data_IF_061784433272
#
_entry.id   IF_061784433272
#
_cell.length_a   1.000
_cell.length_b   1.000
_cell.length_c   1.000
_cell.angle_alpha   90.00
_cell.angle_beta   90.00
_cell.angle_gamma   90.00
#
_symmetry.space_group_name_H-M   'P 1'
#
loop_
_entity.id
_entity.type
_entity.pdbx_description
1 polymer ?
#
# COMPACT_ATOMS: atom_id res chain seq x y z
N UNK A 1 13.36 0.79 19.34
CA UNK A 1 13.56 1.76 18.23
C UNK A 1 14.13 3.07 18.86
N UNK A 2 13.32 3.61 20.26
CA UNK A 2 13.87 4.56 21.14
C UNK A 2 15.27 4.30 21.88
N UNK A 3 15.32 3.02 22.02
CA UNK A 3 16.28 2.98 23.23
C UNK A 3 18.05 3.16 22.22
N UNK A 4 17.75 2.38 20.62
CA UNK A 4 18.62 3.01 20.21
C UNK A 4 19.15 4.04 19.71
N UNK A 5 17.92 5.04 19.22
CA UNK A 5 18.14 6.28 18.72
C UNK A 5 18.68 7.07 19.47
N UNK A 6 18.66 6.71 20.82
CA UNK A 6 19.20 7.57 22.42
C UNK A 6 21.15 7.36 22.12
N UNK A 7 21.70 6.31 21.13
CA UNK A 7 22.63 6.12 21.12
C UNK A 7 23.59 6.30 19.89
N UNK A 8 22.36 6.07 18.81
CA UNK A 8 23.12 6.33 17.72
C UNK A 8 21.81 6.85 16.73
N UNK A 9 21.83 7.69 15.86
CA UNK A 9 20.77 8.12 14.82
C UNK A 9 20.42 6.91 14.29
N UNK A 10 19.23 6.94 14.32
CA UNK A 10 18.51 6.11 13.56
C UNK A 10 17.48 6.73 12.19
N UNK A 11 17.52 6.25 11.06
CA UNK A 11 16.27 5.90 10.23
C UNK A 11 15.32 5.23 9.86
N UNK A 12 14.09 5.33 9.87
CA UNK A 12 13.11 4.32 9.09
C UNK A 12 13.13 4.56 7.70
N UNK A 13 12.79 3.54 7.20
CA UNK A 13 12.71 3.01 5.40
C UNK A 13 11.46 2.38 5.30
N UNK A 14 10.56 2.73 4.38
CA UNK A 14 9.27 2.34 3.93
C UNK A 14 8.29 1.96 4.47
N UNK A 15 8.47 2.19 6.05
CA UNK A 15 7.58 2.24 7.11
C UNK A 15 8.05 2.90 8.28
N UNK A 16 6.80 3.82 8.67
CA UNK A 16 7.72 5.11 9.59
C UNK A 16 7.21 4.55 10.81
N UNK A 17 8.00 4.88 11.50
CA UNK A 17 7.45 5.25 13.23
C UNK A 17 7.19 6.42 13.78
N UNK A 18 6.19 7.34 13.47
CA UNK A 18 6.10 8.90 13.56
C UNK A 18 6.52 9.20 15.13
N UNK A 19 5.97 8.28 16.15
CA UNK A 19 6.02 8.37 17.87
C UNK A 19 7.19 8.14 18.19
N UNK A 20 8.24 7.75 17.34
CA UNK A 20 9.90 7.47 18.10
C UNK A 20 10.48 8.53 17.81
N UNK A 21 11.94 8.89 18.56
CA UNK A 21 12.71 9.52 18.78
C UNK A 21 13.73 9.29 17.55
N UNK A 22 13.26 8.61 16.28
CA UNK A 22 14.15 8.19 15.52
C UNK A 22 14.61 9.78 14.70
N UNK A 23 15.72 9.83 13.86
CA UNK A 23 16.13 10.87 13.21
C UNK A 23 15.33 11.72 12.29
N UNK A 24 14.96 10.54 11.15
CA UNK A 24 14.48 10.38 9.82
C UNK A 24 13.15 9.57 9.59
N UNK A 25 12.33 9.64 8.51
CA UNK A 25 11.72 8.86 7.98
C UNK A 25 12.13 9.40 7.15
N UNK A 26 12.76 8.15 5.47
CA UNK A 26 12.94 8.58 4.21
C UNK A 26 12.42 7.27 3.65
N UNK A 27 11.43 7.16 2.43
CA UNK A 27 10.31 6.75 2.25
C UNK A 27 9.21 6.99 1.39
N UNK A 28 7.98 6.20 0.96
CA UNK A 28 6.93 6.65 -0.29
C UNK A 28 5.79 7.98 0.94
N UNK A 29 5.71 8.62 0.59
CA UNK A 29 4.31 9.83 0.68
C UNK A 29 2.96 8.17 0.83
N UNK A 30 2.79 7.58 2.11
CA UNK A 30 1.82 6.36 2.04
C UNK A 30 0.28 7.33 1.44
N UNK A 31 0.03 8.51 2.19
CA UNK A 31 -1.08 9.01 1.67
C UNK A 31 -1.44 9.52 0.73
N UNK A 32 -0.11 10.10 -0.12
CA UNK A 32 -0.59 10.17 -1.71
C UNK A 32 -0.25 8.80 -2.29
N UNK A 33 0.07 7.86 -1.82
CA UNK A 33 -0.24 6.37 -2.64
C UNK A 33 -1.11 6.02 -2.93
N UNK A 34 -1.83 6.20 -1.46
CA UNK A 34 -2.97 5.66 -1.27
C UNK A 34 -4.29 6.42 -2.07
N UNK A 35 -3.91 7.88 -1.96
CA UNK A 35 -4.73 8.68 -2.80
C UNK A 35 -4.58 7.94 -4.09
N UNK A 36 -3.45 7.83 -4.90
CA UNK A 36 -3.74 7.24 -6.30
C UNK A 36 -4.43 6.40 -6.07
N UNK A 37 -3.93 5.00 -5.17
CA UNK A 37 -4.69 3.63 -5.28
C UNK A 37 -6.34 4.57 -5.98
N UNK A 38 -7.19 5.12 -4.95
CA UNK A 38 -8.04 5.68 -4.47
C UNK A 38 -8.71 6.02 -5.84
N UNK A 39 -7.88 6.96 -6.63
CA UNK A 39 -8.18 7.49 -7.91
C UNK A 39 -8.10 6.73 -9.46
N UNK A 40 -7.33 5.29 -8.99
CA UNK A 40 -7.15 4.16 -9.90
C UNK A 40 -8.40 3.43 -9.51
N UNK A 41 -8.98 3.29 -8.60
CA UNK A 41 -10.51 2.63 -7.99
C UNK A 41 -11.81 3.54 -8.91
N UNK A 42 -11.57 5.01 -9.04
CA UNK A 42 -12.53 5.44 -9.62
C UNK A 42 -12.67 5.20 -10.69
N UNK A 43 -11.08 5.24 -11.60
CA UNK A 43 -11.11 4.98 -13.11
C UNK A 43 -11.69 3.94 -13.55
N UNK A 44 -11.59 3.02 -12.18
CA UNK A 44 -11.83 1.50 -12.49
C UNK A 44 -13.36 0.88 -12.52
N UNK A 45 -13.80 1.68 -11.70
CA UNK A 45 -15.51 1.53 -11.49
C UNK A 45 -16.55 3.07 -11.54
N UNK A 46 -16.11 3.59 -13.09
CA UNK A 46 -17.07 4.71 -13.43
C UNK A 46 -18.34 5.10 -12.98
N UNK A 47 -19.34 4.07 -12.64
CA UNK A 47 -20.28 3.92 -12.17
C UNK A 47 -20.58 3.42 -10.81
N UNK A 48 -19.17 3.84 -10.02
CA UNK A 48 -19.51 3.37 -8.70
C UNK A 48 -19.02 1.95 -7.99
N UNK A 49 -19.61 1.81 -6.90
CA UNK A 49 -20.03 0.08 -6.60
C UNK A 49 -18.90 -0.04 -5.18
N UNK A 50 -19.34 -1.51 -4.91
CA UNK A 50 -18.95 -1.99 -3.25
C UNK A 50 -17.17 -2.63 -3.58
N UNK A 51 -15.92 -2.02 -3.12
CA UNK A 51 -15.20 -2.51 -2.80
C UNK A 51 -14.41 -3.25 -1.68
N UNK A 52 -13.85 -3.83 -1.18
CA UNK A 52 -12.86 -4.92 -0.30
C UNK A 52 -11.07 -4.21 -0.18
N UNK A 53 -10.99 -4.11 0.72
CA UNK A 53 -9.61 -3.74 0.80
C UNK A 53 -8.71 -4.62 1.43
N UNK A 54 -7.57 -5.08 1.19
CA UNK A 54 -6.80 -6.18 1.95
C UNK A 54 -5.36 -5.24 2.25
N UNK A 55 -5.08 -5.84 3.29
CA UNK A 55 -3.68 -5.53 4.27
C UNK A 55 -3.04 -7.02 5.15
N UNK A 56 -1.85 -6.41 5.48
CA UNK A 56 -1.75 -7.00 6.41
C UNK A 56 -1.75 -6.96 7.67
N UNK A 57 -1.62 -5.81 7.83
CA UNK A 57 -1.84 -5.26 9.69
C UNK A 57 -2.63 -4.00 9.61
N UNK A 58 -3.67 -3.18 9.82
CA UNK A 58 -4.41 -2.39 10.47
C UNK A 58 -3.25 -1.00 10.84
N UNK A 59 -2.58 -1.59 12.02
CA UNK A 59 -1.86 -0.86 12.88
C UNK A 59 -0.58 -0.68 12.28
N UNK A 60 -0.02 -0.85 11.28
CA UNK A 60 0.53 -0.82 10.37
C UNK A 60 0.63 0.92 9.94
N UNK A 61 1.86 2.09 9.97
CA UNK A 61 1.72 3.15 10.02
C UNK A 61 1.33 2.99 8.43
N UNK A 62 1.80 2.89 7.61
CA UNK A 62 2.19 2.55 5.98
C UNK A 62 0.57 2.07 5.92
N UNK A 63 -0.18 1.00 6.10
CA UNK A 63 -1.50 0.76 6.31
C UNK A 63 -2.36 1.78 6.53
N UNK A 64 -2.43 2.41 7.67
CA UNK A 64 -2.85 3.71 8.58
C UNK A 64 -3.33 5.20 7.20
N UNK A 65 -2.04 5.36 6.62
CA UNK A 65 -1.90 6.03 5.86
C UNK A 65 -2.36 6.13 4.36
N UNK A 66 -2.28 5.10 3.68
CA UNK A 66 -2.82 4.22 2.41
C UNK A 66 -4.40 4.21 2.34
N UNK A 67 -4.50 3.54 4.01
CA UNK A 67 -6.10 3.71 3.84
C UNK A 67 -7.03 5.19 4.15
N UNK A 68 -5.96 6.12 4.53
CA UNK A 68 -6.91 7.25 4.78
C UNK A 68 -6.81 7.76 3.71
N UNK A 69 -5.80 8.24 2.51
CA UNK A 69 -4.97 8.63 1.48
C UNK A 69 -6.24 8.00 0.43
N UNK A 70 -6.57 6.57 0.81
CA UNK A 70 -7.50 5.67 -0.63
C UNK A 70 -8.93 6.64 -0.52
N UNK A 71 -9.00 6.70 0.96
CA UNK A 71 -10.63 7.18 1.26
C UNK A 71 -10.52 8.91 0.66
N UNK A 72 -9.89 9.62 0.74
CA UNK A 72 -9.56 11.28 -0.08
C UNK A 72 -9.62 10.48 -1.41
N UNK A 73 -8.94 9.68 -2.28
CA UNK A 73 -8.74 9.57 -3.36
C UNK A 73 -10.11 8.84 -3.80
N UNK A 74 -11.17 8.43 -3.24
CA UNK A 74 -12.57 8.18 -3.76
C UNK A 74 -13.47 8.87 -3.56
N UNK A 75 -13.52 10.38 -3.13
CA UNK A 75 -14.08 11.60 -2.90
C UNK A 75 -14.50 11.75 -4.21
N UNK A 76 -16.00 12.20 -4.21
CA UNK A 76 -17.07 12.25 -5.68
C UNK A 76 -17.13 11.20 -6.25
N UNK A 77 -16.63 9.89 -6.04
CA UNK A 77 -17.21 8.50 -6.49
C UNK A 77 -18.30 8.36 -5.64
N UNK A 78 -19.12 7.09 -6.51
CA UNK A 78 -20.53 6.41 -5.65
C UNK A 78 -19.73 5.25 -4.86
N UNK A 79 -18.56 5.27 -4.39
CA UNK A 79 -17.91 3.73 -4.02
C UNK A 79 -17.48 3.59 -2.23
N UNK A 80 -18.33 2.36 -2.26
CA UNK A 80 -18.67 1.75 -0.96
C UNK A 80 -17.08 1.14 -0.12
N UNK A 81 -16.37 1.51 0.30
CA UNK A 81 -15.64 0.50 1.31
C UNK A 81 -16.17 -0.25 2.13
N UNK A 82 -16.68 -1.70 1.92
CA UNK A 82 -17.10 -2.66 2.94
C UNK A 82 -16.71 -3.01 4.05
N UNK A 83 -15.23 -3.07 3.63
CA UNK A 83 -14.14 -3.64 5.17
C UNK A 83 -13.11 -3.49 4.41
N UNK A 84 -11.88 -3.29 5.32
CA UNK A 84 -11.02 -3.95 5.58
C UNK A 84 -9.97 -5.36 6.27
N UNK A 85 -9.69 -5.96 5.34
CA UNK A 85 -9.08 -7.05 6.00
C UNK A 85 -7.77 -7.56 5.92
N UNK A 86 -7.40 -8.10 7.07
CA UNK A 86 -6.07 -8.10 7.75
C UNK A 86 -5.67 -9.51 7.84
N UNK A 87 -4.38 -10.59 7.44
CA UNK A 87 -4.11 -11.42 6.77
C UNK A 87 -3.09 -11.43 7.65
N UNK A 88 -2.44 -10.52 8.77
CA UNK A 88 -1.03 -10.87 9.24
C UNK A 88 0.08 -11.01 8.77
N UNK A 89 0.34 -10.67 7.30
CA UNK A 89 1.57 -11.02 6.51
C UNK A 89 1.55 -12.10 6.28
N UNK A 90 0.34 -13.07 5.77
CA UNK A 90 0.16 -14.50 5.52
C UNK A 90 -0.36 -14.56 3.71
N UNK A 91 0.61 -14.89 3.36
CA UNK A 91 0.11 -14.87 1.69
C UNK A 91 -0.79 -16.22 1.15
N UNK A 92 -1.02 -17.14 2.07
CA UNK A 92 -1.86 -18.54 1.97
C UNK A 92 -3.96 -17.31 2.67
N UNK A 93 -3.84 -17.00 4.01
CA UNK A 93 -4.79 -16.27 4.34
C UNK A 93 -5.42 -14.62 3.47
N UNK A 94 -4.32 -13.84 3.03
CA UNK A 94 -4.75 -13.01 1.76
C UNK A 94 -5.63 -14.33 0.73
N UNK A 95 -5.14 -14.70 -0.01
CA UNK A 95 -6.21 -15.36 -0.90
C UNK A 95 -7.60 -15.94 -0.71
N UNK A 96 -7.09 -16.77 0.86
CA UNK A 96 -8.14 -16.97 1.66
C UNK A 96 -9.36 -15.87 1.69
N UNK A 97 -9.09 -14.81 2.44
CA UNK A 97 -9.76 -13.85 2.64
C UNK A 97 -10.24 -13.06 1.20
N UNK A 98 -9.43 -13.37 0.13
CA UNK A 98 -10.05 -12.73 -0.97
C UNK A 98 -11.33 -13.29 -1.29
N UNK A 99 -10.92 -15.14 -1.84
CA UNK A 99 -12.10 -15.75 -1.83
C UNK A 99 -13.57 -15.67 -0.79
N UNK A 100 -12.97 -16.05 0.27
CA UNK A 100 -14.77 -15.49 0.94
C UNK A 100 -15.12 -14.38 0.73
N UNK A 101 -14.52 -13.26 0.26
CA UNK A 101 -14.80 -12.16 -0.07
C UNK A 101 -15.97 -12.34 -1.01
N UNK A 102 -15.18 -12.89 -2.14
CA UNK A 102 -16.37 -13.02 -4.00
C UNK A 102 -17.24 -13.85 -3.79
N UNK A 103 -17.11 -15.02 -2.39
CA UNK A 103 -18.34 -16.07 -2.03
C UNK A 103 -19.31 -15.21 -1.35
N UNK A 104 -18.98 -14.07 0.03
CA UNK A 104 -20.06 -13.55 0.45
C UNK A 104 -20.81 -12.62 -0.35
N UNK A 105 -20.04 -11.92 -1.16
CA UNK A 105 -20.52 -10.68 -1.90
C UNK A 105 -20.53 -10.96 -3.37
N UNK A 106 -21.48 -11.52 -3.56
CA UNK A 106 -21.69 -11.71 -5.38
C UNK A 106 -21.08 -10.51 -6.19
N UNK A 107 -21.99 -9.32 -5.61
CA UNK A 107 -22.11 -7.71 -6.34
C UNK A 107 -20.89 -7.17 -5.64
N UNK A 108 -19.91 -7.81 -5.53
CA UNK A 108 -18.52 -6.90 -5.36
C UNK A 108 -17.51 -6.02 -6.27
N UNK A 109 -17.90 -4.94 -6.66
CA UNK A 109 -16.88 -4.64 -7.78
C UNK A 109 -15.70 -4.25 -7.66
N UNK A 110 -15.01 -4.20 -6.91
CA UNK A 110 -13.17 -4.37 -6.85
C UNK A 110 -12.79 -4.91 -5.53
N UNK A 111 -11.47 -5.29 -5.88
CA UNK A 111 -10.82 -6.02 -4.71
C UNK A 111 -9.57 -4.45 -4.60
N UNK A 112 -9.00 -4.23 -3.23
CA UNK A 112 -7.68 -3.51 -3.32
C UNK A 112 -6.79 -4.12 -2.22
N UNK A 113 -5.22 -4.31 -2.66
CA UNK A 113 -4.49 -4.65 -2.05
C UNK A 113 -3.54 -3.39 -1.50
N UNK A 114 -3.46 -3.08 -0.46
CA UNK A 114 -2.44 -2.33 0.18
C UNK A 114 -0.78 -2.73 0.37
N UNK A 115 -0.69 -3.69 0.08
CA UNK A 115 1.04 -4.18 0.39
C UNK A 115 0.97 -5.43 -0.99
N UNK A 116 2.13 -5.37 -1.20
CA UNK A 116 3.23 -6.21 -2.24
C UNK A 116 2.25 -7.35 -2.88
N UNK A 117 2.44 -8.32 -2.00
CA UNK A 117 1.66 -9.92 -1.90
C UNK A 117 0.28 -9.94 -1.93
N UNK A 118 -0.56 -8.76 -1.39
CA UNK A 118 -2.04 -8.99 -1.55
C UNK A 118 -2.28 -8.76 -2.82
N UNK A 119 -2.16 -8.07 -3.67
CA UNK A 119 -2.28 -8.35 -5.16
C UNK A 119 -1.96 -9.54 -6.00
N UNK A 120 -1.05 -10.27 -5.79
CA UNK A 120 -1.18 -11.80 -6.36
C UNK A 120 -1.96 -12.63 -5.55
N UNK A 121 -2.31 -12.52 -4.43
CA UNK A 121 -3.07 -13.32 -3.70
C UNK A 121 -4.96 -13.03 -4.36
N UNK A 122 -5.09 -11.47 -4.19
CA UNK A 122 -6.52 -11.43 -4.78
C UNK A 122 -6.58 -11.66 -6.23
N UNK A 123 -5.36 -11.74 -7.20
CA UNK A 123 -5.26 -12.25 -8.71
C UNK A 123 -5.82 -13.43 -8.72
N UNK A 124 -4.97 -14.59 -7.77
CA UNK A 124 -5.44 -15.77 -7.77
C UNK A 124 -6.51 -16.15 -7.37
N UNK A 125 -7.29 -15.76 -6.08
CA UNK A 125 -8.56 -15.70 -5.67
C UNK A 125 -9.61 -15.06 -6.60
N UNK A 126 -9.90 -14.34 -7.46
CA UNK A 126 -10.20 -13.25 -8.88
C UNK A 126 -10.15 -14.89 -10.11
N UNK A 127 -9.70 -15.11 -10.26
CA UNK A 127 -9.58 -16.00 -11.35
C UNK A 127 -9.78 -17.71 -10.94
N UNK A 128 -9.66 -17.98 -9.99
CA UNK A 128 -10.15 -19.29 -9.63
C UNK A 128 -11.78 -19.48 -9.23
N UNK A 129 -12.48 -18.03 -8.96
CA UNK A 129 -13.46 -17.92 -9.16
C UNK A 129 -14.49 -17.93 -10.60
N UNK A 130 -13.49 -17.12 -11.37
CA UNK A 130 -13.79 -17.02 -13.07
C UNK A 130 -14.45 -15.94 -12.74
N UNK A 131 -14.12 -14.81 -12.01
CA UNK A 131 -14.31 -13.17 -12.00
C UNK A 131 -13.28 -12.58 -12.90
N UNK A 132 -11.94 -12.57 -13.46
CA UNK A 132 -11.42 -11.90 -13.97
C UNK A 132 -12.10 -10.51 -14.63
N UNK A 133 -13.00 -10.92 -15.46
CA UNK A 133 -13.73 -9.54 -16.17
C UNK A 133 -14.37 -8.88 -15.33
N UNK A 134 -14.80 -9.01 -14.20
CA UNK A 134 -16.17 -8.28 -13.90
C UNK A 134 -15.97 -7.59 -12.44
N UNK A 135 -14.70 -8.06 -11.75
CA UNK A 135 -14.10 -7.52 -10.67
C UNK A 135 -12.52 -7.02 -10.75
N UNK A 136 -12.86 -5.35 -10.38
CA UNK A 136 -11.74 -4.30 -10.99
C UNK A 136 -10.41 -5.09 -9.74
N UNK A 137 -9.24 -4.92 -10.05
CA UNK A 137 -8.13 -5.18 -8.72
C UNK A 137 -7.16 -4.06 -9.16
N UNK A 138 -7.12 -3.50 -7.68
CA UNK A 138 -6.64 -2.67 -7.70
C UNK A 138 -5.10 -2.97 -6.96
N UNK A 139 -3.72 -2.51 -7.11
CA UNK A 139 -2.58 -2.91 -6.45
C UNK A 139 -1.50 -2.11 -5.78
N UNK A 140 -0.87 -2.26 -5.05
CA UNK A 140 0.38 -1.95 -4.97
C UNK A 140 2.15 -2.92 -5.44
N UNK A 141 2.68 -2.07 -5.46
CA UNK A 141 4.60 -2.69 -5.57
C UNK A 141 4.13 -3.42 -7.29
N UNK A 142 5.75 -3.78 -7.63
CA UNK A 142 5.82 -4.61 -8.52
C UNK A 142 6.12 -5.77 -8.87
N UNK A 143 5.13 -6.67 -7.79
CA UNK A 143 5.48 -8.40 -7.62
C UNK A 143 5.52 -8.62 -9.43
N UNK A 144 6.19 -9.45 -9.67
CA UNK A 144 6.09 -10.33 -11.09
C UNK A 144 4.67 -10.33 -11.57
N UNK A 145 4.05 -11.10 -10.61
CA UNK A 145 2.50 -11.54 -11.06
C UNK A 145 1.87 -10.86 -11.06
N UNK A 146 1.51 -9.17 -10.18
CA UNK A 146 1.31 -8.00 -10.89
C UNK A 146 1.41 -7.41 -11.54
N UNK A 147 2.50 -7.23 -12.28
CA UNK A 147 2.93 -6.70 -13.14
C UNK A 147 2.66 -7.37 -14.89
N UNK A 148 2.54 -8.90 -14.68
CA UNK A 148 1.77 -9.47 -15.31
C UNK A 148 0.74 -9.26 -16.26
N UNK A 149 -0.01 -9.24 -14.26
CA UNK A 149 -2.11 -9.19 -14.67
C UNK A 149 -2.06 -7.70 -15.24
N UNK A 150 -0.81 -6.73 -14.89
CA UNK A 150 -1.93 -5.43 -15.48
C UNK A 150 -1.56 -5.85 -17.06
N UNK A 151 -0.41 -6.42 -17.46
CA UNK A 151 -0.18 -6.30 -18.76
C UNK A 151 -1.03 -6.97 -19.67
N UNK A 152 -1.68 -8.02 -19.21
CA UNK A 152 -2.55 -9.04 -19.95
C UNK A 152 -3.82 -8.20 -19.13
N UNK A 153 -4.26 -7.36 -18.34
CA UNK A 153 -5.46 -6.50 -17.99
C UNK A 153 -6.27 -7.01 -17.27
N UNK A 154 -5.81 -7.81 -16.71
CA UNK A 154 -6.62 -8.80 -15.48
C UNK A 154 -6.56 -7.68 -14.13
N UNK A 155 -5.30 -6.83 -13.81
CA UNK A 155 -5.09 -6.08 -12.66
C UNK A 155 -5.06 -4.46 -13.48
N UNK A 156 -6.43 -4.05 -12.74
CA UNK A 156 -6.68 -2.51 -13.63
C UNK A 156 -5.28 -1.18 -13.43
N UNK A 157 -4.42 -1.68 -12.12
CA UNK A 157 -3.43 -1.25 -12.05
C UNK A 157 -2.89 -1.28 -10.83
N UNK A 158 -1.26 -0.70 -10.65
CA UNK A 158 -0.78 -0.97 -9.33
C UNK A 158 0.05 0.26 -9.19
N UNK A 159 0.06 0.71 -7.43
CA UNK A 159 0.89 1.78 -6.91
C UNK A 159 2.23 1.84 -7.01
N UNK A 160 3.03 2.19 -7.68
CA UNK A 160 4.73 1.59 -7.51
C UNK A 160 5.32 2.57 -6.48
N UNK A 161 6.10 2.06 -5.36
CA UNK A 161 7.33 2.71 -4.97
C UNK A 161 8.37 3.12 -5.59
N UNK A 162 9.49 3.51 -5.06
CA UNK A 162 10.99 3.73 -5.40
C UNK A 162 12.15 3.26 -4.20
N UNK A 163 11.78 2.12 -3.54
CA UNK A 163 12.74 0.93 -2.55
C UNK A 163 13.90 1.56 -3.05
N UNK A 164 14.62 1.57 -4.04
CA UNK A 164 15.84 1.71 -4.41
C UNK A 164 16.62 3.12 -4.14
N UNK A 165 15.07 3.86 -4.43
CA UNK A 165 15.69 5.22 -4.66
C UNK A 165 15.93 5.96 -3.38
N UNK A 166 15.12 6.17 -2.59
CA UNK A 166 14.71 6.20 -0.84
C UNK A 166 15.75 5.46 -0.06
N UNK A 167 16.27 4.37 -0.18
CA UNK A 167 17.32 3.93 0.30
C UNK A 167 18.39 4.16 0.65
N UNK A 168 19.10 4.77 -0.85
CA UNK A 168 20.08 5.49 -1.23
C UNK A 168 19.94 6.56 -1.00
N UNK A 169 19.06 7.00 -1.18
CA UNK A 169 18.78 8.51 -0.66
C UNK A 169 18.97 8.96 1.00
N UNK A 170 18.45 7.80 2.19
CA UNK A 170 18.93 7.96 3.26
C UNK A 170 20.18 7.33 3.50
N UNK A 171 20.74 6.41 2.91
CA UNK A 171 22.57 6.46 2.78
C UNK A 171 22.86 7.21 2.72
N UNK A 172 22.94 8.47 1.83
CA UNK A 172 23.31 9.91 1.27
C UNK A 172 23.18 10.70 2.88
N UNK A 173 22.15 10.72 3.00
CA UNK A 173 21.86 11.38 4.51
C UNK A 173 22.35 11.11 5.95
N UNK A 174 22.22 9.96 5.95
CA UNK A 174 23.06 9.36 6.77
C UNK A 174 24.64 9.95 6.92
N UNK A 175 25.24 9.41 5.99
CA UNK A 175 26.70 9.93 5.46
C UNK A 175 27.19 11.01 5.43
N UNK A 176 26.31 12.50 5.14
CA UNK A 176 26.11 13.73 5.55
C UNK A 176 26.36 14.08 7.09
N UNK A 177 25.24 12.82 7.64
CA UNK A 177 24.97 13.65 9.16
C UNK A 177 26.28 12.92 10.07
N UNK A 178 26.70 11.94 9.90
CA UNK A 178 28.13 11.09 10.69
C UNK A 178 29.19 11.95 10.25
N UNK A 179 28.97 13.29 9.32
CA UNK A 179 29.98 14.48 8.71
C UNK A 179 29.70 15.59 9.53
N UNK A 180 28.70 15.45 9.86
CA UNK A 180 28.28 16.86 10.91
C UNK A 180 27.00 17.68 10.27
N UNK A 181 26.67 17.50 9.06
CA UNK A 181 26.32 17.81 8.18
C UNK A 181 24.91 17.80 8.07
N UNK A 182 23.48 18.73 9.02
CA UNK A 182 22.44 18.07 9.23
C UNK A 182 21.49 18.40 8.14
N UNK A 183 22.30 19.64 6.99
CA UNK A 183 21.12 20.34 6.03
C UNK A 183 20.22 19.50 5.51
N UNK A 184 20.45 17.98 5.24
CA UNK A 184 19.62 17.18 4.99
C UNK A 184 18.03 16.32 5.48
N UNK A 185 18.49 16.94 7.15
CA UNK A 185 17.16 16.13 8.07
C UNK A 185 16.24 17.04 7.74
N UNK A 186 15.34 17.16 7.34
CA UNK A 186 13.61 17.78 7.35
C UNK A 186 13.43 18.04 8.87
N UNK A 187 12.55 19.23 9.24
CA UNK A 187 11.85 19.54 10.38
C UNK A 187 11.16 18.81 10.83
N UNK A 188 10.22 18.32 9.73
CA UNK A 188 9.37 17.33 10.27
C UNK A 188 9.53 15.64 10.67
N UNK A 189 11.17 15.49 10.20
CA UNK A 189 11.61 14.14 10.18
C UNK A 189 11.13 13.35 8.86
N UNK A 190 10.17 13.74 8.15
CA UNK A 190 10.23 13.18 6.61
C UNK A 190 10.91 13.26 5.41
N UNK A 191 11.46 12.73 4.63
CA UNK A 191 12.45 12.69 3.28
C UNK A 191 11.54 11.84 2.53
#
# INVERSE_FOLDING_TARGET
LDEAAAKVPMFTLGADAPMSTRTAYVGTDDAASGKMAGELVKSALPNGGKIMVFVGRRDAQNAIERLHGLKQGLEGGNIEIIDVRTDEADAAKAKSNAADTLSKYPDIAGLVGLWSYNTPAILNAVRDAGKLDKVAIIGFDEEDQTLQGVKDGHIFGTVVQQPFGFTLDAVKRMVLLIRGDKSQIPADKKA
#
